data_IF_809278528738
#
_entry.id   IF_809278528738
#
_cell.length_a   1.000
_cell.length_b   1.000
_cell.length_c   1.000
_cell.angle_alpha   90.00
_cell.angle_beta   90.00
_cell.angle_gamma   90.00
#
_symmetry.space_group_name_H-M   'P 1'
#
loop_
_entity.id
_entity.type
_entity.pdbx_description
1 polymer ?
#
# COMPACT_ATOMS: atom_id res chain seq x y z
N UNK A 1 -19.72 -5.09 3.55
CA UNK A 1 -18.44 -5.16 3.09
C UNK A 1 -17.71 -6.54 3.09
N UNK A 2 -16.71 -7.20 2.42
CA UNK A 2 -15.83 -7.89 2.45
C UNK A 2 -14.96 -7.54 2.08
N UNK A 3 -13.80 -7.93 2.63
CA UNK A 3 -12.10 -8.51 1.85
C UNK A 3 -12.09 -9.64 1.46
N UNK A 4 -11.82 -9.86 0.35
CA UNK A 4 -11.30 -11.29 -0.11
C UNK A 4 -9.32 -11.30 -0.01
N UNK A 5 -9.05 -12.12 0.89
CA UNK A 5 -7.74 -12.48 1.39
C UNK A 5 -7.02 -13.04 0.14
N UNK A 6 -7.74 -14.58 0.47
CA UNK A 6 -7.19 -15.23 -0.85
C UNK A 6 -7.67 -16.12 -2.11
N UNK A 7 -7.18 -16.08 -2.77
CA UNK A 7 -8.00 -16.82 -3.73
C UNK A 7 -8.46 -18.06 -4.06
N UNK A 8 -9.58 -18.81 -4.40
CA UNK A 8 -9.52 -20.15 -4.60
C UNK A 8 -8.78 -21.11 -5.07
N UNK A 9 -7.86 -22.29 -4.63
CA UNK A 9 -7.16 -22.98 -4.92
C UNK A 9 -7.79 -24.32 -4.70
N UNK A 10 -7.61 -25.04 -6.15
CA UNK A 10 -8.65 -26.58 -6.33
C UNK A 10 -9.84 -26.18 -5.55
N UNK A 11 -9.79 -27.59 -4.69
CA UNK A 11 -11.68 -27.63 -4.18
C UNK A 11 -11.96 -26.79 -3.15
N UNK A 12 -10.92 -25.57 -2.99
CA UNK A 12 -10.96 -24.34 -1.86
C UNK A 12 -11.47 -23.57 -2.23
N UNK A 13 -12.81 -22.94 -2.00
CA UNK A 13 -13.18 -21.55 -2.31
C UNK A 13 -12.10 -20.62 -1.71
N UNK A 14 -12.50 -18.94 -2.44
CA UNK A 14 -11.76 -17.92 -1.96
C UNK A 14 -12.01 -17.79 -0.02
N UNK A 15 -11.16 -16.99 0.33
CA UNK A 15 -11.30 -16.73 1.82
C UNK A 15 -11.78 -15.10 1.79
N UNK A 16 -12.56 -15.43 2.83
CA UNK A 16 -12.96 -13.60 3.20
C UNK A 16 -12.71 -13.16 4.24
N UNK A 17 -12.72 -12.04 4.72
CA UNK A 17 -13.09 -11.34 6.22
C UNK A 17 -13.92 -9.77 6.14
N UNK A 18 -14.08 -9.68 7.40
CA UNK A 18 -14.44 -8.64 7.65
C UNK A 18 -13.72 -7.37 8.18
N UNK A 19 -12.76 -7.55 8.66
CA UNK A 19 -11.36 -7.02 8.86
C UNK A 19 -11.11 -6.17 8.07
N UNK A 20 -11.50 -5.48 7.25
CA UNK A 20 -10.47 -4.29 6.12
C UNK A 20 -9.40 -3.78 6.49
N UNK A 21 -8.48 -3.72 5.61
CA UNK A 21 -7.30 -3.29 5.30
C UNK A 21 -7.32 -2.68 3.98
N UNK A 22 -6.62 -1.50 4.49
CA UNK A 22 -5.98 -0.63 2.85
C UNK A 22 -4.23 -0.46 3.39
N UNK A 23 -3.52 -1.28 2.52
CA UNK A 23 -1.95 -0.95 2.38
C UNK A 23 -1.69 -0.14 2.00
N UNK A 24 -1.03 1.08 2.62
CA UNK A 24 -0.03 1.83 2.29
C UNK A 24 1.33 1.93 2.38
N UNK A 25 2.46 2.75 2.11
CA UNK A 25 3.55 2.66 2.02
C UNK A 25 4.53 2.42 3.02
N UNK A 26 4.04 3.24 3.90
CA UNK A 26 4.61 3.12 5.27
C UNK A 26 3.53 2.87 6.70
N UNK A 27 1.73 2.84 6.37
CA UNK A 27 0.76 2.39 7.24
C UNK A 27 -0.09 1.70 6.55
N UNK A 28 -0.80 0.85 7.58
CA UNK A 28 -1.70 -0.11 6.67
C UNK A 28 -3.23 0.76 7.48
N UNK A 29 -4.41 1.20 7.03
CA UNK A 29 -5.37 1.73 7.14
C UNK A 29 -6.15 0.86 7.75
N UNK A 30 -6.57 0.52 8.87
CA UNK A 30 -7.67 -0.70 8.92
C UNK A 30 -9.57 0.63 9.64
N UNK A 31 -10.03 0.51 8.50
CA UNK A 31 -11.15 1.49 8.73
C UNK A 31 -12.76 1.11 9.73
N UNK A 32 -12.13 -0.10 10.12
CA UNK A 32 -12.90 -0.52 11.08
C UNK A 32 -12.41 -1.04 12.17
N UNK A 33 -11.66 -0.70 12.75
CA UNK A 33 -11.01 -1.14 14.25
C UNK A 33 -10.36 0.55 14.59
N UNK A 34 -10.34 0.63 16.07
CA UNK A 34 -9.85 1.61 16.60
C UNK A 34 -8.51 1.77 17.57
N UNK A 35 -7.22 0.94 17.07
CA UNK A 35 -5.85 0.71 17.38
C UNK A 35 -4.93 1.50 16.54
N UNK A 36 -3.78 1.47 17.99
CA UNK A 36 -2.60 1.91 17.03
C UNK A 36 -1.78 0.69 16.62
N UNK A 37 -1.28 -0.01 15.65
CA UNK A 37 -0.10 -0.81 15.98
C UNK A 37 1.17 -0.80 15.50
N UNK A 38 2.12 -1.32 15.88
CA UNK A 38 3.60 -0.98 15.89
C UNK A 38 4.67 -2.62 14.99
N UNK A 39 4.91 -2.36 13.63
CA UNK A 39 5.63 -3.57 12.92
C UNK A 39 6.30 -3.90 14.35
N UNK A 40 6.36 -5.26 14.47
CA UNK A 40 7.28 -6.10 15.36
C UNK A 40 9.05 -5.71 14.93
N UNK A 41 8.60 -5.71 13.79
CA UNK A 41 10.44 -5.69 13.44
C UNK A 41 10.81 -4.39 13.36
N UNK A 42 10.52 -3.17 13.90
CA UNK A 42 11.00 -2.16 14.27
C UNK A 42 11.41 -2.18 15.40
N UNK A 43 12.87 -2.58 15.84
CA UNK A 43 13.39 -2.85 17.18
C UNK A 43 13.91 -1.99 17.99
N UNK A 44 14.52 -0.69 17.46
CA UNK A 44 14.57 0.25 17.89
C UNK A 44 13.42 1.34 18.71
N UNK A 45 13.35 1.17 19.65
CA UNK A 45 12.26 2.14 20.78
C UNK A 45 12.35 3.33 20.75
N UNK A 46 13.24 3.86 20.50
CA UNK A 46 13.43 5.39 20.29
C UNK A 46 12.45 5.38 19.24
N UNK A 47 12.66 4.98 17.78
CA UNK A 47 11.99 5.33 16.30
C UNK A 47 10.54 4.51 17.03
N UNK A 48 10.56 3.36 17.27
CA UNK A 48 8.83 2.68 17.37
C UNK A 48 8.10 4.20 18.26
N UNK A 49 8.67 4.92 19.48
CA UNK A 49 7.87 6.00 20.25
C UNK A 49 7.79 7.37 19.22
N UNK A 50 8.67 7.10 18.28
CA UNK A 50 9.09 8.66 17.24
C UNK A 50 7.61 8.76 16.60
N UNK A 51 7.36 7.11 16.10
CA UNK A 51 6.40 7.02 15.08
C UNK A 51 4.75 6.84 15.36
N UNK A 52 4.83 6.28 16.57
CA UNK A 52 3.76 6.15 17.47
C UNK A 52 3.01 7.33 17.76
N UNK A 53 3.95 8.47 18.24
CA UNK A 53 3.44 9.80 18.65
C UNK A 53 3.04 10.56 17.25
N UNK A 54 3.69 10.51 15.84
CA UNK A 54 3.21 10.91 14.83
C UNK A 54 1.66 10.24 14.86
N UNK A 55 1.70 9.11 14.33
CA UNK A 55 0.48 8.34 14.33
C UNK A 55 -0.87 8.91 15.74
N UNK A 56 -0.45 8.83 16.59
CA UNK A 56 -1.42 9.50 17.36
C UNK A 56 -1.86 10.63 17.26
N UNK A 57 -1.52 11.41 16.72
CA UNK A 57 -1.82 12.89 16.52
C UNK A 57 -2.43 12.91 15.54
N UNK A 58 -2.53 12.24 13.93
CA UNK A 58 -2.91 12.14 12.87
C UNK A 58 -4.50 10.85 12.60
N UNK A 59 -4.06 10.21 13.04
CA UNK A 59 -4.95 9.00 13.65
C UNK A 59 -6.45 9.60 13.21
N UNK A 60 -7.33 8.93 12.60
CA UNK A 60 -8.65 9.85 12.24
C UNK A 60 -9.34 8.57 13.47
N UNK A 61 -10.14 9.00 13.73
CA UNK A 61 -11.27 8.63 14.51
C UNK A 61 -11.93 7.32 14.17
N UNK A 62 -12.31 6.59 15.09
CA UNK A 62 -13.19 5.48 14.79
C UNK A 62 -12.18 4.41 13.30
N UNK A 63 -10.71 5.02 13.59
CA UNK A 63 -10.30 3.75 12.67
C UNK A 63 -8.88 3.51 13.13
N UNK A 64 -8.26 2.51 12.70
CA UNK A 64 -7.04 2.01 13.33
C UNK A 64 -6.09 1.93 12.24
N UNK A 65 -4.79 2.45 12.64
CA UNK A 65 -3.52 2.49 11.50
C UNK A 65 -2.68 1.32 12.02
N UNK A 66 -1.52 0.39 11.46
CA UNK A 66 -0.53 -0.39 11.98
C UNK A 66 0.42 0.44 10.91
N UNK A 67 1.45 0.34 12.05
CA UNK A 67 2.83 1.46 11.10
C UNK A 67 3.48 0.11 10.63
N UNK A 68 3.96 0.08 9.30
CA UNK A 68 4.97 -0.71 8.57
C UNK A 68 6.43 -0.65 9.04
N UNK A 69 7.16 -1.81 8.60
CA UNK A 69 8.85 -1.56 8.75
C UNK A 69 9.29 -0.25 7.41
N UNK A 70 8.87 -0.12 6.53
CA UNK A 70 8.90 0.85 5.64
C UNK A 70 8.91 2.42 6.02
N UNK A 71 8.32 2.64 7.34
CA UNK A 71 8.31 3.41 8.02
C UNK A 71 9.51 3.95 9.23
N UNK A 72 10.44 3.31 9.27
CA UNK A 72 11.63 3.56 9.72
C UNK A 72 12.38 4.51 8.73
N UNK A 73 12.74 5.91 9.66
CA UNK A 73 13.55 7.09 8.73
C UNK A 73 12.20 8.36 8.03
N UNK A 74 10.74 7.09 7.87
CA UNK A 74 10.33 8.67 7.11
C UNK A 74 10.22 9.78 7.62
N UNK A 75 9.89 11.10 6.95
CA UNK A 75 9.52 12.07 7.59
C UNK A 75 8.27 12.56 8.18
N UNK A 76 7.83 12.82 9.08
CA UNK A 76 6.55 13.20 9.65
C UNK A 76 5.18 13.12 8.19
N UNK A 77 5.66 14.48 7.26
CA UNK A 77 5.18 14.92 6.02
C UNK A 77 4.64 13.80 5.50
N UNK A 78 5.91 12.74 5.31
CA UNK A 78 5.39 11.14 4.61
C UNK A 78 4.31 10.28 4.74
N UNK A 79 4.33 10.35 6.22
CA UNK A 79 3.95 9.53 7.03
C UNK A 79 2.30 10.31 6.74
N UNK A 80 1.56 10.92 7.07
CA UNK A 80 0.57 12.00 6.74
C UNK A 80 0.31 11.92 5.82
N UNK A 81 0.85 12.12 4.45
CA UNK A 81 0.54 11.76 3.06
C UNK A 81 -0.34 10.68 3.30
N UNK A 82 0.34 9.31 3.14
CA UNK A 82 -0.01 8.15 2.97
C UNK A 82 -1.06 7.91 4.09
N UNK A 83 -1.69 8.46 5.43
CA UNK A 83 -2.79 8.32 5.51
C UNK A 83 -3.80 9.20 5.12
N UNK A 84 -3.38 10.48 4.33
CA UNK A 84 -4.55 11.18 3.82
C UNK A 84 -4.98 10.85 2.78
N UNK A 85 -4.33 9.97 1.92
CA UNK A 85 -4.25 9.03 0.86
C UNK A 85 -5.44 7.43 1.23
N UNK A 86 -5.08 7.40 2.31
CA UNK A 86 -5.48 5.87 1.93
C UNK A 86 -6.82 6.49 3.10
N UNK A 87 -6.83 7.40 3.52
CA UNK A 87 -8.05 8.00 4.21
C UNK A 87 -9.19 8.50 2.63
N UNK A 88 -8.53 9.44 1.97
CA UNK A 88 -9.54 9.60 0.73
C UNK A 88 -9.85 8.03 -0.02
N UNK A 89 -9.08 6.73 -0.37
CA UNK A 89 -9.26 5.72 -0.93
C UNK A 89 -10.35 5.18 0.29
N UNK A 90 -10.52 5.19 1.19
CA UNK A 90 -11.38 4.52 1.72
C UNK A 90 -12.71 5.39 2.00
N UNK A 91 -12.79 6.51 1.62
CA UNK A 91 -14.25 7.72 1.41
C UNK A 91 -14.80 6.99 -0.12
N UNK A 92 -14.12 6.81 -0.78
CA UNK A 92 -14.31 6.55 -1.85
C UNK A 92 -15.13 4.71 -2.12
N UNK A 93 -14.65 4.19 -1.09
CA UNK A 93 -14.92 3.09 -0.89
C UNK A 93 -16.10 2.37 -0.60
N UNK A 94 -16.39 3.60 0.45
CA UNK A 94 -17.44 3.66 1.48
C UNK A 94 -18.68 4.22 0.34
N UNK A 95 -18.39 5.26 -0.23
CA UNK A 95 -19.42 5.65 -0.77
C UNK A 95 -20.23 4.59 -1.96
N UNK A 96 -18.92 4.33 -2.71
CA UNK A 96 -19.61 3.12 -3.23
C UNK A 96 -20.26 2.53 -3.06
N UNK A 97 -19.78 1.52 -1.37
CA UNK A 97 -20.70 0.63 -1.18
C UNK A 97 -21.92 0.96 -0.46
N UNK A 98 -22.62 2.09 -0.93
CA UNK A 98 -23.32 2.85 -0.02
C UNK A 98 -24.96 2.71 -1.70
N UNK A 99 -24.12 2.55 -2.59
CA UNK A 99 -24.79 2.75 -4.03
C UNK A 99 -24.74 1.76 -4.90
N UNK A 100 -23.77 1.03 -4.81
CA UNK A 100 -23.40 -0.09 -5.59
C UNK A 100 -24.51 -1.06 -5.31
N UNK A 101 -25.25 -1.72 -5.85
CA UNK A 101 -26.48 -3.59 -5.82
C UNK A 101 -24.58 -4.59 -5.74
N UNK A 102 -24.78 -5.30 -4.71
CA UNK A 102 -24.30 -6.70 -4.58
C UNK A 102 -24.59 -7.81 -5.35
N UNK A 103 -23.73 -8.49 -6.21
CA UNK A 103 -21.80 -8.28 -5.81
C UNK A 103 -21.77 -7.33 -6.91
N UNK A 104 -20.90 -6.89 -5.74
CA UNK A 104 -19.59 -5.92 -6.89
C UNK A 104 -18.52 -5.27 -6.53
N UNK A 105 -17.89 -5.27 -7.13
CA UNK A 105 -15.88 -5.14 -6.85
C UNK A 105 -16.23 -3.48 -6.50
N UNK A 106 -15.77 -2.89 -5.13
CA UNK A 106 -15.78 -1.18 -5.08
C UNK A 106 -14.22 -1.22 -4.67
N UNK A 107 -13.21 -2.39 -4.74
CA UNK A 107 -11.98 -1.59 -4.45
C UNK A 107 -11.03 -3.20 -5.17
N UNK A 108 -9.93 -2.77 -6.07
CA UNK A 108 -8.86 -4.11 -6.17
C UNK A 108 -7.76 -3.64 -5.82
N UNK A 109 -6.82 -4.11 -5.29
CA UNK A 109 -5.35 -4.15 -4.10
C UNK A 109 -4.80 -3.68 -5.93
N UNK A 110 -3.53 -3.53 -5.50
CA UNK A 110 -2.55 -3.15 -6.81
C UNK A 110 -1.55 -4.61 -7.34
N UNK A 111 -2.08 -4.80 -8.42
CA UNK A 111 -1.29 -5.94 -9.12
C UNK A 111 0.56 -6.83 -8.18
N UNK A 112 1.11 -7.75 -8.25
CA UNK A 112 2.48 -8.06 -7.82
C UNK A 112 3.35 -6.65 -7.92
N UNK A 113 3.50 -5.96 -9.05
CA UNK A 113 4.44 -5.51 -9.95
C UNK A 113 4.34 -4.23 -9.58
N UNK A 114 3.24 -3.84 -9.28
CA UNK A 114 3.01 -2.42 -8.45
C UNK A 114 3.11 -2.47 -7.10
N UNK A 115 2.61 -3.13 -6.23
CA UNK A 115 2.93 -3.63 -5.26
C UNK A 115 4.06 -3.44 -4.68
N UNK A 116 5.44 -4.21 -5.28
CA UNK A 116 6.32 -4.91 -5.48
C UNK A 116 7.19 -3.42 -5.35
N UNK A 117 6.67 -2.73 -6.21
CA UNK A 117 7.18 -1.16 -6.34
C UNK A 117 6.94 -0.15 -4.80
N UNK A 118 5.55 -0.33 -4.67
CA UNK A 118 5.35 0.48 -3.44
C UNK A 118 5.88 0.07 -2.41
N UNK A 119 6.30 -1.45 -2.08
CA UNK A 119 6.88 -1.77 -1.15
C UNK A 119 8.31 -1.96 -0.66
N UNK A 120 8.81 -1.89 -1.85
CA UNK A 120 10.34 -2.23 -1.51
C UNK A 120 11.20 -0.81 -2.44
N UNK A 121 10.83 0.30 -3.22
CA UNK A 121 11.58 1.25 -3.58
C UNK A 121 11.68 2.38 -2.57
N UNK A 122 13.15 1.65 -2.21
CA UNK A 122 13.79 2.55 -1.29
C UNK A 122 15.13 4.05 -1.82
N UNK A 123 15.78 4.83 -1.27
CA UNK A 123 16.34 5.82 -1.90
C UNK A 123 17.87 5.02 -2.44
N UNK A 124 17.95 3.79 -2.20
CA UNK A 124 19.08 3.25 -2.71
C UNK A 124 18.65 2.45 -4.05
N UNK A 125 17.27 2.37 -4.40
CA UNK A 125 16.76 2.04 -5.81
C UNK A 125 17.34 3.16 -6.54
N UNK A 126 18.23 2.71 -7.35
CA UNK A 126 18.95 3.48 -8.43
C UNK A 126 17.67 3.56 -9.74
N UNK A 127 17.40 2.31 -10.07
CA UNK A 127 16.61 2.32 -10.97
C UNK A 127 15.47 1.17 -11.28
N UNK A 128 14.69 0.84 -11.71
CA UNK A 128 13.45 0.07 -12.07
C UNK A 128 13.22 -0.10 -13.55
N UNK A 129 13.57 -1.50 -13.79
CA UNK A 129 13.35 -1.44 -15.32
C UNK A 129 12.03 -2.67 -15.38
N UNK A 130 11.47 -2.25 -16.49
CA UNK A 130 9.88 -2.97 -16.88
C UNK A 130 9.84 -3.38 -18.22
N UNK A 131 9.50 -4.65 -18.72
CA UNK A 131 9.72 -5.10 -19.87
C UNK A 131 8.19 -4.92 -20.18
N UNK A 132 7.38 -4.71 -19.63
CA UNK A 132 5.87 -4.40 -20.01
C UNK A 132 5.59 -3.23 -20.09
N UNK A 133 4.58 -2.95 -21.18
CA UNK A 133 4.41 -1.24 -21.41
C UNK A 133 2.86 -1.11 -20.19
N UNK A 134 2.36 -1.70 -20.17
CA UNK A 134 1.33 -2.02 -19.31
C UNK A 134 1.53 -1.87 -18.04
N UNK A 135 2.42 -2.54 -17.21
CA UNK A 135 2.93 -2.37 -15.93
C UNK A 135 4.22 -1.48 -15.38
N UNK A 136 4.50 -0.84 -16.98
CA UNK A 136 5.05 0.60 -16.60
C UNK A 136 4.35 2.06 -16.47
N UNK A 137 3.13 2.02 -17.65
CA UNK A 137 2.03 2.62 -17.40
C UNK A 137 1.81 3.05 -15.65
N UNK A 138 1.33 1.97 -15.27
CA UNK A 138 0.69 1.69 -14.16
C UNK A 138 1.64 2.11 -12.70
N UNK A 139 2.71 1.37 -13.32
CA UNK A 139 4.24 1.74 -12.25
C UNK A 139 4.34 3.30 -12.40
N UNK A 140 4.57 4.30 -13.60
CA UNK A 140 4.45 5.53 -13.59
C UNK A 140 3.32 6.29 -12.87
N UNK A 141 1.79 5.61 -13.06
CA UNK A 141 0.74 6.51 -11.83
C UNK A 141 1.23 6.15 -10.60
N UNK A 142 1.75 4.87 -10.24
CA UNK A 142 1.47 5.15 -8.67
C UNK A 142 2.41 5.99 -8.34
N UNK A 143 3.43 5.91 -8.68
CA UNK A 143 4.31 6.60 -8.77
C UNK A 143 4.24 8.36 -8.53
N UNK A 144 3.25 9.16 -9.41
CA UNK A 144 3.00 10.51 -9.45
C UNK A 144 2.41 10.81 -7.98
N UNK A 145 1.61 9.53 -7.80
CA UNK A 145 0.75 9.54 -6.40
C UNK A 145 1.26 9.22 -5.14
N UNK A 146 2.35 8.77 -4.92
CA UNK A 146 3.11 7.93 -4.12
C UNK A 146 3.92 9.65 -3.60
N UNK A 147 3.76 9.37 -1.99
CA UNK A 147 4.96 10.41 -1.30
C UNK A 147 6.42 10.20 -1.55
N UNK A 148 7.23 11.02 -2.09
CA UNK A 148 8.83 10.54 -2.38
C UNK A 148 8.87 9.94 -3.72
N UNK A 149 7.56 9.94 -4.36
CA UNK A 149 7.91 8.74 -5.74
C UNK A 149 8.21 9.25 -6.97
N UNK A 150 8.84 9.06 -7.67
CA UNK A 150 9.70 9.83 -8.82
C UNK A 150 9.59 8.95 -9.88
N UNK A 151 9.09 9.50 -11.36
CA UNK A 151 8.97 8.32 -12.72
C UNK A 151 10.16 8.19 -13.17
N UNK A 152 11.28 9.42 -12.72
CA UNK A 152 12.49 8.95 -13.41
C UNK A 152 13.51 7.79 -13.05
N UNK A 153 13.36 7.01 -12.33
CA UNK A 153 13.94 5.76 -12.01
C UNK A 153 13.04 4.75 -12.80
N UNK A 154 12.21 4.86 -13.37
CA UNK A 154 11.66 3.93 -14.51
C UNK A 154 11.98 4.18 -15.95
N UNK A 155 12.06 3.01 -15.86
CA UNK A 155 12.44 2.69 -17.50
C UNK A 155 11.82 1.73 -18.08
N UNK A 156 11.94 1.86 -19.53
CA UNK A 156 11.00 0.89 -19.76
C UNK A 156 11.83 0.06 -21.22
N UNK A 157 12.26 -1.19 -20.80
CA UNK A 157 13.01 -1.93 -21.89
C UNK A 157 12.51 -3.15 -23.11
N UNK A 158 12.38 -2.52 -23.96
CA UNK A 158 12.20 -2.88 -25.34
C UNK A 158 12.36 -3.73 -25.92
N UNK A 159 13.63 -4.70 -25.61
CA UNK A 159 14.27 -5.76 -25.89
C UNK A 159 13.57 -6.69 -24.65
N UNK A 160 13.46 -7.70 -25.53
CA UNK A 160 13.22 -9.13 -24.36
C UNK A 160 14.77 -9.15 -23.90
N UNK A 161 14.24 -9.36 -22.30
CA UNK A 161 15.30 -9.56 -21.11
C UNK A 161 15.96 -11.04 -21.22
N UNK A 162 16.99 -11.19 -21.75
CA UNK A 162 17.56 -13.14 -22.23
C UNK A 162 18.41 -13.02 -20.32
N UNK A 163 17.14 -13.75 -19.47
CA UNK A 163 17.92 -13.69 -18.19
C UNK A 163 19.11 -14.88 -18.32
N UNK A 164 19.35 -15.48 -19.95
CA UNK A 164 20.25 -16.49 -19.76
C UNK A 164 22.01 -15.77 -19.23
N UNK A 165 22.03 -14.62 -19.34
CA UNK A 165 23.15 -13.68 -19.64
C UNK A 165 23.09 -13.42 -18.39
N UNK A 166 23.47 -13.70 -17.26
CA UNK A 166 23.57 -13.39 -15.93
C UNK A 166 24.72 -14.10 -15.51
#
# INVERSE_FOLDING_TARGET
>A
LVQITKDARGSKGPSATRELTLPGRYVVLLPLADYIGVSHKIENKEERNRLKAIIEEAKPDGMGIVIRTAAIGASEEALLEDIRHLCANWRVIEARGKVEKAPATLYRELDLSVRIVRDYLTNDVSQIILDDKAVYGRVCELLKNMPGGTTGRVLLHEKQLSLIHI
#
